data_IF_003378771420
#
_entry.id   IF_003378771420
#
_cell.length_a   1.000
_cell.length_b   1.000
_cell.length_c   1.000
_cell.angle_alpha   90.00
_cell.angle_beta   90.00
_cell.angle_gamma   90.00
#
_symmetry.space_group_name_H-M   'P 1'
#
loop_
_entity.id
_entity.type
_entity.pdbx_description
1 polymer ?
#
# COMPACT_ATOMS: atom_id res chain seq x y z
N UNK A 1 -15.80 -3.17 21.38
CA UNK A 1 -14.51 -4.12 20.91
C UNK A 1 -14.69 -3.21 19.44
N UNK A 2 -13.89 -2.38 18.91
CA UNK A 2 -13.77 -1.83 17.77
C UNK A 2 -12.65 -2.97 17.40
N UNK A 3 -12.55 -3.37 16.57
CA UNK A 3 -11.59 -4.19 15.55
C UNK A 3 -11.25 -3.43 14.97
N UNK A 4 -10.20 -2.27 14.49
CA UNK A 4 -9.86 -1.85 13.71
C UNK A 4 -9.26 -2.85 12.81
N UNK A 5 -10.08 -3.14 11.80
CA UNK A 5 -10.05 -4.37 10.22
C UNK A 5 -9.55 -2.76 9.77
N UNK A 6 -7.80 -2.77 9.61
CA UNK A 6 -7.38 -1.64 8.69
C UNK A 6 -7.93 -2.07 7.42
N UNK A 7 -8.60 -1.34 6.50
CA UNK A 7 -8.71 -1.26 5.34
C UNK A 7 -7.78 -1.28 4.72
N UNK A 8 -7.32 -2.13 3.58
CA UNK A 8 -6.69 -2.21 2.59
C UNK A 8 -6.84 -2.48 1.24
N UNK A 9 -6.13 -0.82 0.92
CA UNK A 9 -6.84 -0.36 -0.81
C UNK A 9 -5.75 -1.11 -1.56
N UNK A 10 -6.87 -1.30 -2.72
CA UNK A 10 -6.27 -2.22 -3.38
C UNK A 10 -6.69 -1.80 -4.95
N UNK A 11 -5.41 -2.37 -6.23
CA UNK A 11 -6.46 -2.38 -7.58
C UNK A 11 -7.14 -3.30 -7.80
N UNK A 12 -7.80 -3.57 -8.86
CA UNK A 12 -8.79 -4.26 -9.17
C UNK A 12 -7.78 -5.31 -9.82
N UNK A 13 -6.73 -5.25 -10.48
CA UNK A 13 -6.03 -6.23 -10.95
C UNK A 13 -5.20 -6.86 -9.41
N UNK A 14 -4.52 -6.31 -8.50
CA UNK A 14 -4.23 -6.63 -7.58
C UNK A 14 -4.85 -7.50 -6.53
N UNK A 15 -6.51 -6.82 -6.47
CA UNK A 15 -7.41 -7.82 -5.94
C UNK A 15 -7.48 -9.25 -6.51
N UNK A 16 -7.93 -9.26 -7.90
CA UNK A 16 -7.91 -10.03 -8.88
C UNK A 16 -6.65 -11.12 -8.81
N UNK A 17 -5.22 -10.65 -8.97
CA UNK A 17 -4.91 -11.74 -8.65
C UNK A 17 -4.51 -12.12 -7.03
N UNK A 18 -4.96 -11.64 -6.44
CA UNK A 18 -4.71 -12.09 -5.03
C UNK A 18 -6.10 -13.53 -5.19
N UNK A 19 -6.93 -13.35 -5.63
CA UNK A 19 -8.01 -14.13 -5.56
C UNK A 19 -7.74 -15.43 -5.98
N UNK A 20 -7.24 -15.23 -7.36
CA UNK A 20 -6.61 -16.38 -8.16
C UNK A 20 -5.49 -16.99 -7.88
N UNK A 21 -4.08 -16.24 -7.01
CA UNK A 21 -3.49 -17.12 -6.13
C UNK A 21 -3.82 -18.13 -5.19
N UNK A 22 -5.06 -17.15 -4.48
CA UNK A 22 -5.67 -18.40 -3.24
C UNK A 22 -6.46 -19.56 -3.69
N UNK A 23 -7.20 -19.23 -5.12
CA UNK A 23 -7.90 -20.70 -5.64
C UNK A 23 -6.75 -21.27 -6.37
N UNK A 24 -5.66 -20.96 -6.88
CA UNK A 24 -4.51 -21.72 -7.09
C UNK A 24 -3.91 -23.17 -5.77
N UNK A 25 -3.53 -22.10 -4.47
CA UNK A 25 -3.08 -22.51 -3.61
C UNK A 25 -4.24 -23.98 -3.17
N UNK A 26 -5.78 -23.55 -3.34
CA UNK A 26 -6.68 -24.27 -2.61
C UNK A 26 -6.81 -25.40 -3.66
N UNK A 27 -6.74 -25.68 -4.45
CA UNK A 27 -6.48 -26.71 -5.26
C UNK A 27 -5.46 -27.36 -5.93
N UNK A 28 -3.95 -26.47 -5.15
CA UNK A 28 -2.65 -27.76 -5.16
C UNK A 28 -2.81 -28.60 -3.52
N UNK A 29 -3.60 -27.81 -2.69
CA UNK A 29 -3.96 -28.61 -1.35
C UNK A 29 -4.62 -29.55 -1.54
N UNK A 30 -5.80 -29.42 -2.64
CA UNK A 30 -6.77 -30.81 -2.56
C UNK A 30 -6.37 -31.69 -3.59
N UNK A 31 -5.41 -31.58 -4.54
CA UNK A 31 -4.85 -32.37 -5.54
C UNK A 31 -3.50 -33.49 -4.41
N UNK A 32 -4.02 -33.44 -3.56
CA UNK A 32 -2.63 -33.95 -2.39
C UNK A 32 -0.99 -34.67 -2.76
N UNK A 33 -0.67 -33.51 -3.28
CA UNK A 33 0.79 -33.57 -3.59
C UNK A 33 1.63 -34.00 -2.48
N UNK A 34 2.66 -34.97 -1.69
CA UNK A 34 3.29 -34.99 -0.65
C UNK A 34 4.38 -33.77 -0.48
N UNK A 35 4.09 -32.74 -0.84
CA UNK A 35 5.04 -32.02 -0.67
C UNK A 35 5.89 -31.97 1.31
N UNK A 36 7.09 -31.85 1.62
CA UNK A 36 7.44 -31.51 2.22
C UNK A 36 6.89 -30.81 3.48
N UNK A 37 6.57 -30.96 4.94
CA UNK A 37 5.92 -30.37 6.12
C UNK A 37 6.17 -29.04 6.14
N UNK A 38 7.52 -28.36 5.39
CA UNK A 38 7.62 -26.94 5.23
C UNK A 38 7.37 -26.23 4.49
N UNK A 39 6.60 -26.89 3.21
CA UNK A 39 5.99 -26.03 1.62
C UNK A 39 4.61 -26.37 2.22
N UNK A 40 3.75 -27.16 3.07
CA UNK A 40 2.71 -27.04 3.45
C UNK A 40 2.23 -25.88 4.54
N UNK A 41 3.71 -25.52 5.21
CA UNK A 41 3.32 -24.51 6.35
C UNK A 41 3.36 -22.86 5.64
N UNK A 42 4.25 -23.12 5.03
CA UNK A 42 4.41 -21.67 3.91
C UNK A 42 3.54 -21.75 3.04
N UNK A 43 2.49 -22.68 2.70
CA UNK A 43 1.44 -22.46 2.02
C UNK A 43 -0.13 -21.93 2.40
N UNK A 44 -0.20 -22.66 3.52
CA UNK A 44 -1.18 -22.59 4.71
C UNK A 44 -0.74 -21.33 5.18
N UNK A 45 0.39 -20.49 5.43
CA UNK A 45 0.85 -19.11 5.95
C UNK A 45 -0.12 -17.94 4.70
N UNK A 46 0.84 -18.61 3.53
CA UNK A 46 0.27 -17.64 2.45
C UNK A 46 -1.33 -17.59 1.91
N UNK A 47 -2.01 -18.50 2.41
CA UNK A 47 -3.61 -18.78 1.99
C UNK A 47 -4.30 -17.80 3.34
N UNK A 48 -3.32 -17.74 4.37
CA UNK A 48 -3.95 -16.69 5.64
C UNK A 48 -3.99 -15.43 5.06
N UNK A 49 -2.86 -15.07 5.17
CA UNK A 49 -2.18 -13.40 4.03
C UNK A 49 -2.96 -13.38 3.41
N UNK A 50 -3.43 -14.31 2.58
CA UNK A 50 -4.49 -13.74 1.22
C UNK A 50 -5.97 -13.51 1.44
N UNK A 51 -6.38 -14.33 2.54
CA UNK A 51 -7.34 -14.20 2.79
C UNK A 51 -8.11 -12.89 3.56
N UNK A 52 -7.02 -12.89 4.56
CA UNK A 52 -6.94 -11.52 5.25
C UNK A 52 -6.87 -10.35 4.29
N UNK A 53 -6.59 -10.32 3.14
CA UNK A 53 -5.89 -9.25 2.32
C UNK A 53 -7.38 -8.94 1.50
N UNK A 54 -7.67 -10.57 1.26
CA UNK A 54 -9.05 -10.42 0.78
C UNK A 54 -10.24 -9.36 1.42
N UNK A 55 -9.93 -10.10 2.33
CA UNK A 55 -11.34 -9.87 3.51
C UNK A 55 -11.59 -8.15 3.86
N UNK A 56 -10.22 -7.71 3.92
CA UNK A 56 -9.93 -6.06 4.34
C UNK A 56 -9.94 -5.56 2.94
N UNK A 57 -10.04 -5.65 1.55
CA UNK A 57 -9.31 -4.77 0.71
C UNK A 57 -10.78 -4.14 0.00
N UNK A 58 -10.70 -2.96 0.00
CA UNK A 58 -11.11 -2.08 -0.57
C UNK A 58 -10.84 -1.60 -1.82
N UNK A 59 -12.09 -2.35 -2.89
CA UNK A 59 -11.27 -2.29 -4.34
C UNK A 59 -12.11 -0.98 -5.52
N UNK A 60 -11.31 -0.54 -5.90
CA UNK A 60 -11.92 0.19 -6.86
C UNK A 60 -12.30 1.80 -6.36
N UNK A 61 -12.52 1.88 -4.83
CA UNK A 61 -12.67 3.16 -4.22
C UNK A 61 -11.31 3.76 -4.66
N UNK A 62 -12.02 5.29 -5.09
CA UNK A 62 -11.17 6.19 -5.44
C UNK A 62 -11.16 7.33 -4.48
N UNK A 63 -10.07 6.92 -3.84
CA UNK A 63 -10.09 8.30 -2.74
C UNK A 63 -10.90 9.87 -3.30
N UNK A 64 -11.38 10.79 -2.36
CA UNK A 64 -11.37 11.93 -3.11
C UNK A 64 -10.32 12.83 -3.37
N UNK A 65 -10.49 13.57 -4.55
CA UNK A 65 -9.80 14.06 -5.32
C UNK A 65 -9.58 15.52 -4.23
N UNK A 66 -9.63 15.93 -3.01
CA UNK A 66 -9.43 16.97 -1.99
C UNK A 66 -8.00 17.34 -1.62
N UNK A 67 -7.05 16.59 -2.73
CA UNK A 67 -5.67 17.05 -2.08
C UNK A 67 -5.17 16.23 -0.27
N UNK A 68 -6.02 15.93 0.43
CA UNK A 68 -5.88 14.87 1.69
C UNK A 68 -4.92 14.13 1.35
N UNK A 69 -3.82 13.87 2.25
CA UNK A 69 -3.42 12.40 1.40
C UNK A 69 -4.02 11.41 2.44
N UNK A 70 -3.99 10.42 1.54
CA UNK A 70 -5.25 8.97 1.88
C UNK A 70 -4.25 7.71 1.29
N UNK A 71 -4.34 6.78 1.77
CA UNK A 71 -4.29 5.26 1.04
C UNK A 71 -4.91 5.06 -0.54
N UNK A 72 -3.85 5.04 -1.58
CA UNK A 72 -4.36 4.88 -2.71
C UNK A 72 -4.53 6.34 -3.59
N UNK A 73 -3.33 7.36 -3.34
CA UNK A 73 -2.93 8.03 -3.69
C UNK A 73 -1.52 8.49 -4.16
N UNK A 74 -1.40 9.19 -5.09
CA UNK A 74 0.48 9.52 -5.44
C UNK A 74 0.00 10.93 -4.37
N UNK A 75 1.43 10.87 -3.89
CA UNK A 75 1.77 11.68 -3.05
C UNK A 75 3.69 12.43 -3.61
N UNK A 76 3.37 13.35 -3.96
CA UNK A 76 4.64 14.40 -3.89
C UNK A 76 5.19 15.47 -2.87
N UNK A 77 6.19 15.01 -2.51
CA UNK A 77 6.82 15.56 -1.29
C UNK A 77 8.29 15.75 -1.27
N UNK A 78 8.43 17.22 -1.20
CA UNK A 78 9.67 17.69 -0.95
C UNK A 78 10.81 17.38 0.74
N UNK A 79 11.62 17.25 0.80
CA UNK A 79 12.21 16.69 2.02
C UNK A 79 13.20 18.32 2.24
N UNK A 80 13.20 18.80 3.02
CA UNK A 80 13.59 20.08 3.62
C UNK A 80 15.28 19.98 3.67
N UNK A 81 15.88 19.06 3.80
CA UNK A 81 17.52 19.12 4.37
C UNK A 81 18.15 19.30 3.05
N UNK A 82 17.62 18.72 2.02
CA UNK A 82 18.07 18.05 0.95
C UNK A 82 17.65 18.46 -0.75
N UNK A 83 16.34 19.28 -0.62
CA UNK A 83 15.53 20.25 -1.20
C UNK A 83 14.78 19.00 -2.02
N UNK A 84 15.12 18.14 -2.15
CA UNK A 84 14.98 16.82 -3.37
C UNK A 84 13.69 16.32 -3.02
N UNK A 85 13.04 16.21 -3.97
CA UNK A 85 11.79 15.69 -4.45
C UNK A 85 11.25 14.75 -4.83
N UNK A 86 10.26 14.17 -3.94
CA UNK A 86 9.95 11.84 -4.23
C UNK A 86 8.76 12.06 -4.80
N UNK A 87 8.06 11.28 -5.03
CA UNK A 87 7.11 10.70 -5.66
C UNK A 87 7.09 9.65 -5.53
N UNK A 88 5.59 9.28 -5.00
CA UNK A 88 5.20 7.34 -4.15
C UNK A 88 3.63 7.56 -4.03
N UNK A 89 3.25 6.38 -4.03
CA UNK A 89 1.98 5.46 -3.95
C UNK A 89 1.87 5.49 -2.52
N UNK A 90 0.47 6.45 -1.73
CA UNK A 90 0.60 5.91 -0.30
C UNK A 90 0.05 4.34 -0.41
N UNK A 91 0.36 2.87 0.03
CA UNK A 91 -0.17 1.85 0.05
C UNK A 91 0.06 0.87 0.08
N UNK A 92 -0.01 -0.01 0.52
CA UNK A 92 0.76 -1.30 1.10
C UNK A 92 0.96 -2.09 0.13
N UNK A 93 2.81 -2.70 0.12
CA UNK A 93 3.61 -3.28 -0.85
C UNK A 93 3.06 -4.20 -1.74
N UNK A 94 2.27 -5.14 -1.11
CA UNK A 94 1.07 -6.11 -2.45
C UNK A 94 0.64 -5.22 -3.10
N UNK A 95 0.22 -3.60 -3.53
CA UNK A 95 -0.66 -2.94 -4.31
C UNK A 95 -0.65 -2.68 -5.73
N UNK A 96 0.24 -2.79 -6.01
CA UNK A 96 1.84 -2.78 -7.56
C UNK A 96 2.84 -3.12 -7.55
N UNK A 97 2.79 -4.62 -8.31
CA UNK A 97 3.73 -5.58 -8.70
C UNK A 97 4.21 -4.82 -9.90
N UNK A 98 4.13 -4.16 -10.31
CA UNK A 98 4.48 -3.63 -11.76
C UNK A 98 5.71 -2.65 -11.91
N UNK A 99 6.15 -2.43 -10.82
CA UNK A 99 7.68 -1.86 -10.48
C UNK A 99 7.80 -0.35 -10.65
N UNK A 100 6.50 0.34 -11.64
CA UNK A 100 7.31 1.51 -11.85
C UNK A 100 6.80 2.93 -11.20
N UNK A 101 6.41 2.49 -9.92
CA UNK A 101 6.43 3.40 -8.61
C UNK A 101 6.63 2.85 -7.28
N UNK A 102 7.19 4.21 -6.64
CA UNK A 102 7.45 3.61 -5.07
C UNK A 102 6.72 3.80 -4.73
N UNK A 103 6.84 2.69 -3.82
CA UNK A 103 5.54 2.74 -2.83
C UNK A 103 6.03 2.98 -1.39
N UNK A 104 5.47 3.80 -0.80
CA UNK A 104 5.28 4.17 1.04
C UNK A 104 4.16 3.55 1.59
N UNK A 105 4.34 2.59 2.64
CA UNK A 105 3.28 1.86 2.87
C UNK A 105 2.71 2.87 4.26
N UNK A 106 1.53 2.97 4.75
CA UNK A 106 1.15 3.84 5.35
C UNK A 106 1.12 3.88 6.64
N UNK A 107 1.61 2.65 6.99
CA UNK A 107 2.17 2.16 8.45
C UNK A 107 3.69 2.54 8.62
N UNK A 108 4.27 3.19 7.62
CA UNK A 108 5.92 3.40 8.00
C UNK A 108 5.91 4.78 8.84
N UNK A 109 6.81 5.21 9.56
CA UNK A 109 7.13 6.52 9.60
C UNK A 109 6.54 7.49 8.77
N UNK A 110 7.18 7.49 7.62
CA UNK A 110 7.16 8.98 6.58
C UNK A 110 5.60 8.67 6.35
N UNK A 111 4.57 7.55 5.76
CA UNK A 111 3.26 7.00 5.48
C UNK A 111 2.03 7.89 6.75
N UNK A 112 2.89 7.20 8.02
CA UNK A 112 2.18 8.31 8.82
C UNK A 112 1.83 9.52 9.19
N UNK A 113 3.23 9.86 9.09
CA UNK A 113 3.41 11.93 9.29
C UNK A 113 2.48 12.40 8.37
N UNK A 114 2.66 11.42 7.03
CA UNK A 114 1.26 12.15 5.56
C UNK A 114 0.09 11.93 5.40
N UNK A 115 -0.46 10.92 6.28
CA UNK A 115 -1.70 10.87 6.10
C UNK A 115 -2.45 11.58 6.54
N UNK A 116 -3.46 12.10 5.88
CA UNK A 116 -4.08 13.49 6.35
C UNK A 116 -3.53 14.63 6.40
N UNK A 117 -2.66 14.92 5.85
CA UNK A 117 -2.30 15.95 5.30
C UNK A 117 -2.65 16.61 4.05
N UNK A 118 -2.45 17.58 4.09
CA UNK A 118 -2.83 18.50 2.73
C UNK A 118 -1.71 18.88 2.14
N UNK A 119 -1.93 19.45 0.66
CA UNK A 119 -1.02 19.68 -0.34
C UNK A 119 -0.43 21.38 0.60
N UNK A 120 0.91 21.42 0.81
CA UNK A 120 1.38 22.54 1.66
C UNK A 120 1.75 22.37 2.94
N UNK A 121 1.03 21.47 3.54
CA UNK A 121 1.52 21.50 5.18
C UNK A 121 3.06 20.35 5.01
N UNK A 122 3.56 20.89 6.60
CA UNK A 122 4.84 20.12 6.70
C UNK A 122 4.36 19.51 8.14
N UNK A 123 5.19 18.29 7.48
CA UNK A 123 5.35 17.26 9.02
C UNK A 123 6.99 16.81 9.36
N UNK A 124 7.13 16.90 10.68
CA UNK A 124 8.03 16.30 11.36
C UNK A 124 7.65 14.65 11.41
N UNK A 125 9.06 13.76 10.91
CA UNK A 125 9.10 12.55 11.21
C UNK A 125 10.05 11.92 11.72
N UNK A 126 10.48 10.99 12.77
CA UNK A 126 11.24 10.42 13.35
C UNK A 126 11.74 9.36 13.10
N UNK A 127 13.07 9.56 12.77
CA UNK A 127 13.74 8.39 12.27
C UNK A 127 14.31 7.55 13.58
N UNK A 128 14.55 6.43 12.94
CA UNK A 128 15.22 4.92 13.93
C UNK A 128 16.42 5.57 14.87
N UNK A 129 17.13 6.37 13.93
CA UNK A 129 18.67 6.73 14.82
C UNK A 129 18.42 8.27 15.38
N UNK A 130 17.18 8.52 15.86
CA UNK A 130 17.07 9.69 16.48
C UNK A 130 16.62 11.21 16.02
N UNK A 131 17.06 10.89 14.50
CA UNK A 131 17.50 12.39 13.72
C UNK A 131 15.66 12.68 13.35
N UNK A 132 15.30 13.98 13.01
CA UNK A 132 14.02 14.57 12.96
C UNK A 132 14.40 15.37 11.19
N UNK A 133 13.56 14.31 10.58
CA UNK A 133 13.74 14.90 9.03
C UNK A 133 12.10 15.68 8.92
N UNK A 134 11.96 17.32 8.13
CA UNK A 134 11.02 17.90 7.97
C UNK A 134 10.61 17.25 6.39
N UNK A 135 9.34 16.63 6.20
CA UNK A 135 8.95 16.73 4.70
C UNK A 135 7.68 17.76 4.75
N UNK A 136 7.81 18.15 3.70
CA UNK A 136 6.38 19.12 2.77
C UNK A 136 5.50 18.33 1.63
N UNK A 137 4.59 18.26 2.01
CA UNK A 137 3.44 17.32 0.93
C UNK A 137 3.07 18.72 -0.11
N UNK A 138 3.88 18.34 -0.76
CA UNK A 138 3.42 19.36 -2.44
C UNK A 138 2.17 18.95 -3.09
N UNK A 139 1.68 17.58 -3.32
CA UNK A 139 0.66 17.23 -3.88
C UNK A 139 0.24 16.13 -3.43
N UNK A 140 -1.18 15.73 -3.39
CA UNK A 140 -1.78 14.58 -3.64
C UNK A 140 -2.54 14.34 -4.30
N UNK A 141 -3.16 13.41 -5.36
CA UNK A 141 -3.40 13.10 -6.04
C UNK A 141 -4.47 11.63 -6.30
N UNK A 142 -5.16 11.06 -6.33
CA UNK A 142 -5.70 9.68 -6.59
C UNK A 142 -4.93 8.68 -7.64
N UNK A 143 -4.54 7.86 -7.11
CA UNK A 143 -3.76 7.07 -8.26
C UNK A 143 -4.24 7.03 -9.54
N UNK A 144 -5.46 6.56 -9.63
CA UNK A 144 -6.11 6.35 -11.08
C UNK A 144 -6.18 7.54 -11.81
N UNK A 145 -5.99 8.73 -11.57
CA UNK A 145 -6.28 10.44 -11.90
C UNK A 145 -4.67 10.48 -12.47
N UNK A 146 -3.49 9.97 -11.65
CA UNK A 146 -2.43 10.46 -11.99
C UNK A 146 -2.18 9.55 -13.22
N UNK A 147 -2.65 8.43 -13.14
CA UNK A 147 -2.27 7.31 -14.39
C UNK A 147 -2.57 7.97 -15.75
N UNK A 148 -4.08 8.10 -15.36
CA UNK A 148 -4.43 9.21 -16.47
C UNK A 148 -3.52 10.30 -17.48
N UNK A 149 -3.23 11.09 -16.59
CA UNK A 149 -1.96 12.05 -16.57
C UNK A 149 -0.77 11.67 -17.45
N UNK A 150 -0.14 10.59 -17.53
CA UNK A 150 0.85 9.75 -18.09
C UNK A 150 0.83 9.14 -19.25
N UNK A 151 -0.19 9.30 -19.64
CA UNK A 151 -0.34 8.82 -21.25
C UNK A 151 -0.79 9.62 -21.96
#
# INVERSE_FOLDING_TARGET
MSIDTQRVWLTEETYDRARIELTRLRMERATGSRREYADEKQRARRMRELQDLIGSAVVGHEPPNDGIAEPGMVLTVRYEADDLTDRFLLADREVCPDGDFSICSPHSPLGKALCGARAGDRRELDLPGGDVVTVTLLNAVPFTSDRARTR
#
